data_IF_514458678090
#
_entry.id   IF_514458678090
#
_cell.length_a   1.000
_cell.length_b   1.000
_cell.length_c   1.000
_cell.angle_alpha   90.00
_cell.angle_beta   90.00
_cell.angle_gamma   90.00
#
_symmetry.space_group_name_H-M   'P 1'
#
loop_
_entity.id
_entity.type
_entity.pdbx_description
1 polymer ?
#
# COMPACT_ATOMS: atom_id res chain seq x y z
N UNK A 1 -5.90 -33.15 2.78
CA UNK A 1 -6.99 -33.55 4.60
C UNK A 1 -8.16 -32.53 4.00
N UNK A 2 -9.30 -32.48 4.37
CA UNK A 2 -10.25 -32.00 4.26
C UNK A 2 -10.52 -30.94 5.32
N UNK A 3 -11.24 -29.97 5.67
CA UNK A 3 -11.34 -28.80 6.44
C UNK A 3 -11.25 -29.33 8.33
N UNK A 4 -12.16 -30.44 8.23
CA UNK A 4 -12.29 -31.00 9.86
C UNK A 4 -11.15 -31.70 9.98
N UNK A 5 -10.57 -32.70 9.44
CA UNK A 5 -9.38 -33.37 9.27
C UNK A 5 -8.21 -32.55 9.91
N UNK A 6 -7.90 -31.72 8.90
CA UNK A 6 -7.20 -30.76 9.10
C UNK A 6 -7.50 -29.82 10.99
N UNK A 7 -8.90 -29.63 11.04
CA UNK A 7 -9.22 -29.06 12.53
C UNK A 7 -8.89 -29.88 13.53
N UNK A 8 -9.09 -31.32 13.48
CA UNK A 8 -8.81 -31.85 14.49
C UNK A 8 -7.53 -32.63 14.38
N UNK A 9 -6.45 -32.53 13.42
CA UNK A 9 -5.09 -32.46 13.63
C UNK A 9 -4.21 -31.48 14.43
N UNK A 10 -4.43 -30.04 14.16
CA UNK A 10 -4.17 -28.89 14.57
C UNK A 10 -5.06 -28.82 16.41
N UNK A 11 -5.93 -29.12 16.46
CA UNK A 11 -6.13 -29.03 18.20
C UNK A 11 -5.35 -30.53 18.77
N UNK A 12 -5.00 -31.74 18.30
CA UNK A 12 -3.71 -32.15 18.51
C UNK A 12 -2.26 -31.96 18.53
N UNK A 13 -2.05 -31.39 17.70
CA UNK A 13 -0.75 -31.01 17.85
C UNK A 13 -0.75 -29.18 18.51
N UNK A 14 -1.55 -28.82 19.14
CA UNK A 14 -1.78 -27.53 20.01
C UNK A 14 -1.76 -28.38 21.42
N UNK A 15 -2.90 -29.17 22.01
CA UNK A 15 -2.76 -29.84 22.62
C UNK A 15 -0.79 -30.84 23.38
N UNK A 16 -0.82 -31.14 22.44
CA UNK A 16 0.45 -31.74 22.66
C UNK A 16 1.02 -30.73 22.79
N UNK A 17 1.38 -29.79 22.25
CA UNK A 17 2.19 -28.50 22.59
C UNK A 17 2.27 -27.57 23.93
N UNK A 18 1.79 -27.90 23.86
CA UNK A 18 0.82 -26.76 25.49
C UNK A 18 1.16 -27.73 26.59
N UNK A 19 0.96 -29.33 26.34
CA UNK A 19 1.57 -30.25 27.51
C UNK A 19 2.67 -30.23 27.80
N UNK A 20 3.76 -29.95 26.16
CA UNK A 20 5.62 -29.99 26.45
C UNK A 20 5.82 -28.61 27.16
N UNK A 21 5.20 -27.42 26.77
CA UNK A 21 5.20 -26.27 27.61
C UNK A 21 5.46 -26.02 28.69
N UNK A 22 4.20 -26.86 29.23
CA UNK A 22 3.84 -27.12 31.08
C UNK A 22 4.67 -27.77 31.52
N UNK A 23 4.73 -29.11 30.98
CA UNK A 23 5.65 -30.15 31.63
C UNK A 23 7.59 -29.56 31.84
N UNK A 24 7.77 -28.23 30.61
CA UNK A 24 8.81 -28.02 30.42
C UNK A 24 9.39 -26.40 31.22
N UNK A 25 7.55 -26.01 31.68
CA UNK A 25 8.04 -24.44 32.94
C UNK A 25 8.24 -23.55 31.81
N UNK A 26 7.69 -23.95 30.02
CA UNK A 26 8.20 -22.66 29.31
C UNK A 26 6.70 -22.19 28.53
N UNK A 27 6.94 -20.99 28.33
CA UNK A 27 5.53 -20.53 27.66
C UNK A 27 5.30 -21.23 26.40
N UNK A 28 3.98 -21.29 26.01
CA UNK A 28 3.56 -22.25 24.52
C UNK A 28 3.93 -21.10 23.47
N UNK A 29 4.83 -21.33 22.52
CA UNK A 29 5.04 -20.59 21.33
C UNK A 29 4.32 -21.08 20.79
N UNK A 30 3.77 -22.20 20.15
CA UNK A 30 2.69 -22.59 18.81
C UNK A 30 3.01 -24.18 18.84
N UNK A 31 2.88 -24.62 17.62
CA UNK A 31 2.98 -25.67 17.28
C UNK A 31 4.03 -26.70 16.57
N UNK A 32 5.02 -25.42 16.08
CA UNK A 32 6.58 -25.38 15.33
C UNK A 32 7.60 -26.39 15.81
N UNK A 33 7.44 -27.40 17.08
CA UNK A 33 8.09 -27.94 18.17
C UNK A 33 7.48 -29.49 17.79
N UNK A 34 5.99 -29.67 16.93
CA UNK A 34 5.61 -30.94 17.33
C UNK A 34 4.62 -31.22 15.73
N UNK A 35 4.63 -30.36 14.81
CA UNK A 35 4.24 -29.90 13.63
C UNK A 35 5.27 -30.19 12.60
N UNK A 36 5.54 -31.29 11.84
CA UNK A 36 6.73 -31.18 10.91
C UNK A 36 6.55 -29.92 10.16
N UNK A 37 7.27 -29.11 9.62
CA UNK A 37 7.53 -27.65 8.97
C UNK A 37 7.47 -28.13 7.26
N UNK A 38 7.44 -27.41 6.39
CA UNK A 38 7.97 -27.56 5.25
C UNK A 38 9.12 -26.90 5.10
N UNK A 39 10.07 -28.58 4.66
CA UNK A 39 11.47 -27.67 4.30
C UNK A 39 11.54 -26.89 3.29
N UNK A 40 12.17 -25.39 3.14
CA UNK A 40 12.80 -24.96 2.19
C UNK A 40 13.77 -25.94 0.83
N UNK A 41 13.06 -26.21 -0.40
CA UNK A 41 13.97 -26.78 -1.19
C UNK A 41 14.35 -26.12 -2.16
N UNK A 42 13.92 -24.49 -1.78
CA UNK A 42 14.46 -23.73 -3.18
C UNK A 42 14.56 -22.22 -2.55
N UNK A 43 15.81 -21.82 -2.05
CA UNK A 43 15.52 -20.13 -1.99
C UNK A 43 14.14 -19.44 -2.23
N UNK A 44 13.36 -18.40 -1.56
CA UNK A 44 12.30 -17.91 -1.82
C UNK A 44 12.50 -16.93 -2.74
N UNK A 45 13.87 -16.38 -3.09
CA UNK A 45 14.05 -15.33 -4.11
C UNK A 45 14.69 -16.14 -5.55
N UNK A 46 14.31 -17.39 -5.34
CA UNK A 46 14.49 -18.06 -6.52
C UNK A 46 13.14 -18.53 -7.04
N UNK A 47 11.91 -18.55 -6.98
CA UNK A 47 11.31 -19.17 -6.84
C UNK A 47 10.13 -17.95 -7.70
N UNK A 48 9.61 -18.19 -8.92
CA UNK A 48 9.10 -17.07 -9.51
C UNK A 48 7.87 -16.70 -9.48
N UNK A 49 7.12 -17.30 -8.39
CA UNK A 49 5.87 -17.12 -7.65
C UNK A 49 5.67 -16.11 -7.06
N UNK A 50 6.83 -16.27 -6.23
CA UNK A 50 6.87 -14.75 -5.39
C UNK A 50 7.46 -13.44 -6.09
N UNK A 51 7.80 -13.66 -7.26
CA UNK A 51 8.37 -12.15 -8.25
C UNK A 51 7.30 -11.94 -9.07
N UNK A 52 6.11 -12.38 -9.14
CA UNK A 52 5.14 -11.73 -9.39
C UNK A 52 4.18 -10.75 -8.78
N UNK A 53 4.68 -10.19 -7.66
CA UNK A 53 3.90 -9.19 -6.81
C UNK A 53 3.54 -8.10 -7.70
N UNK A 54 2.25 -7.84 -8.04
CA UNK A 54 1.83 -6.28 -8.35
C UNK A 54 1.74 -5.80 -7.47
N UNK A 55 2.07 -4.07 -8.53
CA UNK A 55 2.19 -3.02 -7.66
C UNK A 55 0.98 -2.29 -6.89
N UNK A 56 1.63 -2.00 -6.04
CA UNK A 56 0.49 -0.52 -4.71
C UNK A 56 -0.11 0.55 -5.79
N UNK A 57 -0.70 1.15 -5.94
CA UNK A 57 -1.30 2.39 -6.72
C UNK A 57 -1.92 3.29 -5.42
N UNK A 58 -1.09 4.82 -5.17
CA UNK A 58 -1.71 5.74 -4.64
C UNK A 58 -2.76 6.75 -5.69
N UNK A 59 -3.93 6.82 -5.30
CA UNK A 59 -4.62 7.46 -5.62
C UNK A 59 -4.60 9.11 -5.30
N UNK A 60 -4.30 10.03 -6.55
CA UNK A 60 -4.52 11.20 -6.19
C UNK A 60 -6.04 11.99 -6.22
N UNK A 61 -6.45 12.16 -5.11
CA UNK A 61 -7.84 12.86 -5.90
C UNK A 61 -7.63 13.94 -6.22
N UNK A 62 -7.82 14.27 -7.64
CA UNK A 62 -7.91 14.20 -9.45
C UNK A 62 -9.50 15.56 -9.02
N UNK A 63 -8.55 16.50 -9.03
CA UNK A 63 -10.11 18.06 -9.08
C UNK A 63 -10.82 17.29 -10.65
N UNK A 64 -11.72 17.47 -10.72
CA UNK A 64 -12.95 16.96 -11.37
C UNK A 64 -13.55 18.30 -12.42
N UNK A 65 -12.99 18.40 -13.41
CA UNK A 65 -13.46 19.79 -14.27
C UNK A 65 -14.38 19.14 -15.30
N UNK A 66 -15.79 20.13 -15.29
CA UNK A 66 -16.68 19.66 -16.36
C UNK A 66 -16.14 20.30 -17.62
N UNK A 67 -16.66 19.35 -18.41
CA UNK A 67 -16.13 19.54 -20.04
C UNK A 67 -17.60 18.67 -20.71
N UNK A 68 -17.74 19.68 -21.78
CA UNK A 68 -19.02 18.89 -23.25
C UNK A 68 -18.35 18.71 -24.09
N UNK A 69 -18.63 17.26 -24.74
CA UNK A 69 -18.34 16.32 -26.11
C UNK A 69 -18.64 17.86 -27.28
N UNK A 70 -17.87 18.17 -27.76
CA UNK A 70 -18.70 19.06 -28.98
C UNK A 70 -18.86 18.67 -30.34
N UNK A 71 -18.05 17.04 -30.54
CA UNK A 71 -18.12 16.60 -31.81
C UNK A 71 -19.18 15.65 -31.64
N UNK A 72 -19.52 15.15 -32.70
CA UNK A 72 -20.78 14.47 -33.20
C UNK A 72 -20.80 13.25 -32.90
N UNK A 73 -19.33 12.37 -33.00
CA UNK A 73 -18.90 11.38 -31.96
C UNK A 73 -17.55 11.27 -31.93
N UNK A 74 -17.48 11.12 -30.44
CA UNK A 74 -15.85 11.00 -30.09
C UNK A 74 -15.37 9.53 -29.66
N UNK A 75 -14.36 9.40 -30.05
CA UNK A 75 -13.55 8.62 -29.65
C UNK A 75 -12.74 8.47 -28.09
N UNK A 76 -13.02 7.63 -27.21
CA UNK A 76 -12.16 7.98 -26.01
C UNK A 76 -11.04 6.55 -26.24
N UNK A 77 -9.79 6.56 -26.21
CA UNK A 77 -8.47 5.92 -25.72
C UNK A 77 -8.03 5.59 -25.16
N UNK A 78 -7.30 4.40 -25.23
CA UNK A 78 -6.79 4.04 -23.71
C UNK A 78 -5.31 4.62 -23.59
N UNK A 79 -4.73 5.17 -25.04
CA UNK A 79 -3.41 6.32 -25.03
C UNK A 79 -3.55 7.40 -25.85
N UNK A 80 -2.52 8.74 -25.55
CA UNK A 80 -2.19 9.34 -26.44
C UNK A 80 -2.28 8.71 -27.60
N UNK A 81 -2.86 9.39 -28.91
CA UNK A 81 -3.20 9.22 -30.39
C UNK A 81 -4.23 7.65 -30.96
N UNK A 82 -4.12 8.30 -32.36
CA UNK A 82 -5.27 7.47 -33.11
C UNK A 82 -5.33 6.06 -33.05
N UNK A 83 -3.58 5.41 -33.20
CA UNK A 83 -3.39 4.26 -32.90
C UNK A 83 -3.57 3.20 -31.71
N UNK A 84 -3.67 3.65 -30.84
CA UNK A 84 -4.78 3.56 -29.36
C UNK A 84 -6.21 2.65 -29.38
N UNK A 85 -6.24 1.84 -28.89
CA UNK A 85 -7.35 0.79 -28.44
C UNK A 85 -8.61 1.74 -28.06
N UNK A 86 -9.74 1.95 -28.83
CA UNK A 86 -10.90 2.21 -28.55
C UNK A 86 -11.58 2.21 -27.29
N UNK A 87 -11.70 2.51 -26.32
CA UNK A 87 -12.28 2.28 -24.84
C UNK A 87 -13.74 1.97 -24.91
N UNK A 88 -14.35 3.55 -25.30
CA UNK A 88 -15.87 3.98 -25.04
C UNK A 88 -15.81 5.24 -26.35
N UNK A 89 -17.02 5.47 -26.47
CA UNK A 89 -17.71 6.63 -27.30
C UNK A 89 -18.62 7.78 -26.70
N UNK A 90 -17.96 9.02 -26.71
CA UNK A 90 -19.24 10.09 -26.78
C UNK A 90 -19.68 10.46 -27.67
N UNK A 91 -20.73 10.83 -27.71
CA UNK A 91 -21.97 11.89 -28.09
C UNK A 91 -22.23 13.33 -28.05
N UNK A 92 -22.19 14.05 -28.92
CA UNK A 92 -22.50 15.75 -28.97
C UNK A 92 -23.07 16.01 -27.49
N UNK A 93 -22.88 16.70 -26.95
CA UNK A 93 -23.42 17.23 -25.60
C UNK A 93 -23.45 16.24 -24.28
N UNK A 94 -22.48 15.39 -24.52
CA UNK A 94 -22.24 14.68 -23.36
C UNK A 94 -21.49 14.75 -22.58
N UNK A 95 -21.21 14.55 -21.59
CA UNK A 95 -20.55 14.92 -19.89
C UNK A 95 -19.45 13.93 -19.99
N UNK A 96 -18.26 14.77 -19.18
CA UNK A 96 -16.97 14.27 -19.23
C UNK A 96 -16.64 15.07 -18.31
N UNK A 97 -15.74 15.23 -17.39
CA UNK A 97 -14.66 15.04 -16.54
C UNK A 97 -13.06 15.63 -16.73
N UNK A 98 -12.53 16.56 -17.46
CA UNK A 98 -11.02 16.44 -17.40
C UNK A 98 -10.78 16.03 -16.45
N UNK A 99 -9.58 15.21 -15.64
CA UNK A 99 -8.77 14.82 -14.75
C UNK A 99 -7.24 15.03 -14.75
N UNK A 100 -7.17 14.75 -16.01
CA UNK A 100 -5.38 15.36 -16.56
C UNK A 100 -5.12 15.99 -17.39
N UNK A 101 -4.22 16.75 -17.98
CA UNK A 101 -2.84 17.21 -18.88
C UNK A 101 -4.37 17.86 -19.57
N UNK A 102 -4.59 18.89 -19.03
CA UNK A 102 -6.14 20.01 -20.01
C UNK A 102 -4.90 20.74 -20.60
N UNK A 103 -3.87 21.27 -20.65
CA UNK A 103 -2.99 21.97 -21.15
C UNK A 103 -2.40 21.20 -22.44
N UNK A 104 -3.04 19.71 -22.90
CA UNK A 104 -2.31 19.08 -24.07
C UNK A 104 -3.22 18.84 -25.32
N UNK A 105 -2.62 18.47 -26.23
CA UNK A 105 -3.03 18.18 -27.10
C UNK A 105 -4.24 16.33 -27.05
N UNK A 106 -3.92 16.19 -26.21
CA UNK A 106 -4.51 14.65 -25.89
C UNK A 106 -4.66 15.14 -24.44
N UNK A 107 -6.05 15.17 -23.72
CA UNK A 107 -7.00 15.41 -22.60
C UNK A 107 -7.53 14.06 -22.15
N UNK A 108 -7.25 13.53 -20.68
CA UNK A 108 -7.08 12.77 -19.78
C UNK A 108 -8.74 12.76 -19.19
N UNK A 109 -9.89 12.06 -19.62
CA UNK A 109 -11.05 12.30 -18.90
C UNK A 109 -11.75 11.18 -18.28
N UNK A 110 -12.92 11.29 -17.37
CA UNK A 110 -13.83 10.35 -17.20
C UNK A 110 -15.10 10.49 -17.79
N UNK A 111 -16.16 9.86 -18.34
CA UNK A 111 -17.58 9.76 -18.46
C UNK A 111 -18.24 8.15 -17.92
N UNK A 112 -18.85 8.59 -17.15
CA UNK A 112 -19.48 7.48 -16.60
C UNK A 112 -18.12 6.37 -15.93
N UNK A 113 -18.08 4.96 -16.21
CA UNK A 113 -17.49 4.03 -15.84
C UNK A 113 -16.30 4.05 -17.31
N UNK A 114 -15.89 4.99 -18.28
CA UNK A 114 -15.38 5.26 -19.14
C UNK A 114 -14.26 5.79 -18.85
N UNK A 115 -12.74 5.63 -18.55
CA UNK A 115 -12.06 6.63 -18.52
C UNK A 115 -10.55 6.42 -19.96
N UNK A 116 -10.23 7.65 -20.42
CA UNK A 116 -9.71 7.38 -21.18
C UNK A 116 -8.97 9.06 -21.70
N UNK A 117 -8.14 8.96 -23.11
CA UNK A 117 -7.70 10.17 -23.87
C UNK A 117 -8.68 10.10 -24.94
N UNK A 118 -8.71 11.89 -25.03
CA UNK A 118 -9.69 12.15 -25.97
C UNK A 118 -8.63 13.82 -26.57
N UNK A 119 -8.54 14.04 -27.95
CA UNK A 119 -7.95 15.42 -28.30
C UNK A 119 -9.25 16.40 -27.70
N UNK A 120 -8.21 17.33 -27.25
CA UNK A 120 -9.13 18.97 -26.69
C UNK A 120 -10.03 19.44 -27.67
N UNK A 121 -9.26 19.39 -28.56
CA UNK A 121 -10.26 20.35 -30.00
C UNK A 121 -11.42 20.25 -29.71
N UNK A 122 -12.07 18.41 -29.17
CA UNK A 122 -13.70 17.94 -29.25
C UNK A 122 -14.08 18.18 -28.02
N UNK A 123 -13.60 18.86 -26.70
CA UNK A 123 -13.96 18.65 -25.22
C UNK A 123 -14.31 20.75 -25.56
N UNK A 124 -15.30 20.87 -24.89
CA UNK A 124 -15.66 22.39 -24.41
C UNK A 124 -15.39 22.69 -23.06
N UNK A 125 -14.54 22.83 -22.30
CA UNK A 125 -14.69 23.40 -21.07
C UNK A 125 -14.62 24.62 -20.35
N UNK A 126 -14.87 24.83 -19.03
CA UNK A 126 -14.40 26.36 -18.60
C UNK A 126 -16.25 27.16 -17.95
N UNK A 127 -15.82 28.28 -17.46
CA UNK A 127 -16.52 29.06 -16.66
C UNK A 127 -18.08 28.76 -16.91
N UNK A 128 -18.37 29.27 -18.83
CA UNK A 128 -19.46 28.91 -19.06
C UNK A 128 -20.33 27.18 -19.29
N UNK A 129 -19.06 26.25 -19.66
CA UNK A 129 -19.72 24.73 -19.53
C UNK A 129 -20.04 24.58 -17.90
N UNK A 130 -18.72 25.14 -16.84
CA UNK A 130 -19.58 24.82 -15.42
C UNK A 130 -20.76 25.28 -14.89
N UNK A 131 -20.93 26.40 -15.35
CA UNK A 131 -22.30 27.10 -14.93
C UNK A 131 -23.33 26.84 -15.77
N UNK A 132 -23.30 25.88 -16.95
CA UNK A 132 -24.12 25.35 -17.92
C UNK A 132 -24.97 23.92 -17.42
N UNK A 133 -23.60 22.92 -16.42
CA UNK A 133 -23.86 21.89 -15.93
C UNK A 133 -24.56 21.97 -14.87
N UNK A 134 -23.96 23.17 -13.68
CA UNK A 134 -24.61 23.22 -12.32
C UNK A 134 -25.82 23.85 -12.42
N UNK A 135 -26.39 24.56 -13.77
CA UNK A 135 -27.81 25.21 -13.56
C UNK A 135 -28.83 24.24 -14.53
N UNK A 136 -28.25 22.47 -14.60
CA UNK A 136 -29.09 22.03 -15.44
C UNK A 136 -28.93 20.36 -14.83
N UNK A 137 -28.23 20.37 -13.74
CA UNK A 137 -27.65 18.95 -13.11
C UNK A 137 -26.50 18.24 -13.40
N UNK A 138 -25.96 17.38 -13.51
CA UNK A 138 -25.11 16.55 -14.31
C UNK A 138 -26.36 15.06 -15.33
N UNK A 139 -27.41 14.93 -14.49
CA UNK A 139 -28.48 14.26 -14.89
C UNK A 139 -28.81 14.32 -15.96
N UNK A 140 -28.87 15.82 -16.03
CA UNK A 140 -29.50 16.00 -17.38
C UNK A 140 -28.40 15.74 -18.69
N UNK A 141 -27.44 15.24 -18.70
CA UNK A 141 -26.39 15.21 -19.61
C UNK A 141 -26.33 13.34 -20.21
N UNK A 142 -25.95 13.53 -21.48
CA UNK A 142 -25.66 11.77 -21.49
C UNK A 142 -24.56 11.61 -21.11
N UNK A 143 -23.60 9.77 -20.72
CA UNK A 143 -22.45 10.22 -20.51
C UNK A 143 -21.80 8.70 -21.51
N UNK A 144 -21.07 8.51 -21.58
CA UNK A 144 -19.81 7.80 -22.51
C UNK A 144 -20.83 6.64 -22.83
N UNK A 145 -20.85 5.64 -23.64
CA UNK A 145 -20.92 4.55 -24.28
C UNK A 145 -19.87 3.81 -24.01
N UNK A 146 -19.90 2.78 -23.39
CA UNK A 146 -18.91 1.89 -23.24
C UNK A 146 -18.52 0.30 -24.27
N UNK A 147 -17.74 0.40 -24.59
CA UNK A 147 -17.58 -0.48 -25.52
C UNK A 147 -16.24 -2.14 -25.45
N UNK A 148 -15.77 -1.41 -24.14
CA UNK A 148 -14.84 -2.57 -22.95
C UNK A 148 -15.41 -2.64 -21.64
N UNK A 149 -15.03 -4.24 -21.06
CA UNK A 149 -15.13 -3.64 -19.50
C UNK A 149 -14.11 -2.97 -19.09
N UNK A 150 -14.58 -2.24 -17.95
CA UNK A 150 -13.56 -1.46 -17.18
C UNK A 150 -12.29 -2.16 -16.87
N UNK A 151 -12.34 -3.48 -16.49
CA UNK A 151 -10.79 -4.38 -16.03
C UNK A 151 -10.34 -4.42 -17.30
N UNK A 152 -10.42 -4.40 -18.54
CA UNK A 152 -10.16 -4.80 -19.93
C UNK A 152 -9.73 -3.18 -19.82
N UNK A 153 -10.13 -2.05 -19.70
CA UNK A 153 -9.37 -0.83 -19.45
C UNK A 153 -8.02 -0.24 -18.87
N UNK A 154 -7.17 -0.06 -19.70
CA UNK A 154 -5.96 -0.16 -18.61
C UNK A 154 -5.76 1.53 -18.83
N UNK A 155 -6.21 2.77 -19.67
CA UNK A 155 -6.53 3.45 -18.87
C UNK A 155 -6.78 4.02 -17.62
N UNK A 156 -8.00 3.49 -17.36
CA UNK A 156 -8.25 3.85 -16.02
C UNK A 156 -7.19 4.19 -14.43
N UNK A 157 -5.45 3.53 -15.35
CA UNK A 157 -4.97 3.83 -14.26
C UNK A 157 -4.08 4.76 -14.54
N UNK A 158 -4.40 5.69 -15.71
CA UNK A 158 -3.34 6.93 -16.29
C UNK A 158 -3.68 8.00 -15.06
N UNK A 159 -4.48 8.06 -14.79
CA UNK A 159 -3.93 9.29 -13.24
C UNK A 159 -3.64 8.55 -11.96
N UNK A 160 -3.19 7.25 -12.06
CA UNK A 160 -2.37 6.34 -10.80
C UNK A 160 -1.19 6.85 -11.16
N UNK A 161 -0.21 7.48 -10.12
CA UNK A 161 0.80 8.14 -10.65
C UNK A 161 1.47 6.56 -9.75
N UNK A 162 1.90 5.64 -10.64
CA UNK A 162 2.82 4.79 -10.50
C UNK A 162 4.29 5.63 -9.62
N UNK A 163 4.17 6.14 -8.61
CA UNK A 163 5.53 6.23 -7.89
C UNK A 163 5.55 4.89 -6.83
N UNK A 164 6.70 4.40 -7.68
CA UNK A 164 7.21 3.13 -6.72
C UNK A 164 7.98 4.30 -5.81
N UNK A 165 6.97 4.15 -4.52
CA UNK A 165 7.39 4.56 -3.05
C UNK A 165 6.16 3.58 -2.37
N UNK A 166 7.35 3.13 -1.59
CA UNK A 166 6.55 2.05 -0.21
C UNK A 166 6.16 2.74 0.72
N UNK A 167 4.76 2.85 0.78
CA UNK A 167 4.12 3.01 1.91
C UNK A 167 4.11 2.94 2.91
N UNK A 168 5.10 3.17 4.30
CA UNK A 168 5.00 3.21 5.18
C UNK A 168 3.79 1.94 5.86
N UNK A 169 4.50 0.70 6.97
CA UNK A 169 3.51 0.15 6.96
C UNK A 169 2.51 0.64 7.76
N UNK A 170 2.02 1.77 8.69
CA UNK A 170 1.73 2.18 9.00
C UNK A 170 0.90 3.30 8.66
N UNK A 171 1.17 3.60 7.03
CA UNK A 171 0.20 5.23 6.32
C UNK A 171 -0.82 3.89 5.72
N UNK A 172 -0.32 2.51 4.93
CA UNK A 172 -1.00 2.27 4.35
C UNK A 172 -2.48 1.38 5.33
N UNK A 173 -2.45 1.15 6.81
CA UNK A 173 -3.17 0.78 7.68
C UNK A 173 -4.05 1.85 7.62
N UNK A 174 -3.79 3.06 8.01
CA UNK A 174 -4.40 3.99 8.32
C UNK A 174 -5.29 4.61 6.72
N UNK A 175 -4.85 4.69 6.05
CA UNK A 175 -5.59 4.96 4.65
C UNK A 175 -6.20 3.89 4.27
N UNK A 176 -6.42 2.57 4.52
CA UNK A 176 -7.33 1.57 4.29
C UNK A 176 -8.33 2.30 5.65
N UNK A 177 -8.32 2.25 7.10
CA UNK A 177 -9.40 2.46 7.63
C UNK A 177 -10.06 4.04 7.20
N UNK A 178 -9.29 5.09 6.90
CA UNK A 178 -10.09 6.33 6.71
C UNK A 178 -11.00 5.91 5.49
N UNK A 179 -10.67 5.11 4.34
CA UNK A 179 -11.03 4.81 3.33
C UNK A 179 -12.23 4.29 3.90
N UNK A 180 -12.83 2.90 4.48
CA UNK A 180 -13.50 2.68 5.03
C UNK A 180 -14.42 3.27 5.70
N UNK A 181 -13.91 4.33 6.45
CA UNK A 181 -14.59 5.24 7.40
C UNK A 181 -15.53 6.39 6.82
N UNK A 182 -14.89 6.44 5.38
CA UNK A 182 -15.78 7.59 4.49
C UNK A 182 -17.40 6.47 4.40
N UNK A 183 -17.74 5.27 4.55
CA UNK A 183 -18.90 4.73 3.55
C UNK A 183 -20.05 4.20 5.43
N UNK A 184 -19.02 4.97 6.52
CA UNK A 184 -19.92 4.73 7.66
C UNK A 184 -21.57 5.56 7.81
N UNK A 185 -22.12 5.29 7.76
CA UNK A 185 -24.13 5.45 7.13
C UNK A 185 -24.82 5.44 5.89
N UNK A 186 -23.73 4.28 4.99
CA UNK A 186 -24.21 3.88 3.99
C UNK A 186 -24.77 2.38 4.46
N UNK A 187 -26.03 2.19 3.66
CA UNK A 187 -27.04 1.07 3.95
C UNK A 187 -25.88 -0.54 4.27
N UNK A 188 -26.60 -1.60 4.48
CA UNK A 188 -26.43 -2.58 4.99
C UNK A 188 -27.27 -3.48 3.53
N UNK A 189 -26.83 -4.33 2.64
CA UNK A 189 -27.41 -4.87 1.70
C UNK A 189 -26.81 -6.29 1.99
N UNK A 190 -28.31 -7.24 2.07
CA UNK A 190 -27.36 -8.75 1.98
C UNK A 190 -27.18 -9.22 0.56
N UNK A 191 -26.26 -9.45 0.78
CA UNK A 191 -25.38 -10.23 -0.99
C UNK A 191 -24.91 -8.88 -1.77
N UNK A 192 -24.95 -7.74 -0.89
CA UNK A 192 -24.31 -6.34 -1.75
C UNK A 192 -22.81 -5.90 -1.57
N UNK A 193 -22.26 -5.78 -2.68
CA UNK A 193 -20.94 -5.24 -2.64
C UNK A 193 -20.95 -3.63 -3.01
N UNK A 194 -21.82 -2.83 -3.59
CA UNK A 194 -21.76 -1.40 -3.07
C UNK A 194 -21.27 -0.59 -2.20
N UNK A 195 -20.47 0.13 -2.10
CA UNK A 195 -19.79 0.68 -0.46
C UNK A 195 -20.66 2.49 -1.11
N UNK A 196 -22.33 2.60 -1.73
CA UNK A 196 -22.82 3.81 -1.81
C UNK A 196 -24.18 3.51 -1.47
N UNK A 197 -24.73 2.25 -2.41
CA UNK A 197 -25.97 1.26 -2.29
C UNK A 197 -26.31 0.07 -1.61
N UNK A 198 -25.26 -0.33 -1.42
CA UNK A 198 -25.01 -0.79 0.37
C UNK A 198 -24.35 -2.63 -0.23
N UNK A 199 -23.99 -2.53 0.83
CA UNK A 199 -23.30 -4.10 1.24
C UNK A 199 -23.42 -4.63 2.30
N UNK A 200 -23.20 -6.01 2.30
CA UNK A 200 -22.68 -6.96 3.38
C UNK A 200 -21.41 -6.90 3.73
N UNK A 201 -21.44 -7.67 5.04
CA UNK A 201 -19.85 -7.48 6.09
C UNK A 201 -19.13 -8.22 5.29
N UNK A 202 -18.67 -9.23 4.40
CA UNK A 202 -18.06 -9.29 3.58
C UNK A 202 -18.02 -8.76 1.95
N UNK A 203 -18.42 -8.33 1.49
CA UNK A 203 -18.75 -7.37 0.53
C UNK A 203 -18.29 -6.39 0.35
N UNK A 204 -18.70 -5.66 2.26
CA UNK A 204 -18.29 -4.23 2.17
C UNK A 204 -16.59 -4.35 2.57
N UNK A 205 -15.89 -5.54 2.94
CA UNK A 205 -14.47 -5.77 3.20
C UNK A 205 -13.89 -5.89 1.59
N UNK A 206 -14.43 -6.71 0.87
CA UNK A 206 -13.95 -7.40 -0.36
C UNK A 206 -13.85 -5.81 -1.13
N UNK A 207 -14.73 -4.97 -1.16
CA UNK A 207 -14.71 -3.94 -1.48
C UNK A 207 -13.74 -2.77 -1.30
N UNK A 208 -13.66 -2.46 -0.38
CA UNK A 208 -12.43 -2.03 0.52
C UNK A 208 -11.15 -2.17 0.38
N UNK A 209 -10.94 -3.71 0.17
CA UNK A 209 -9.42 -4.31 0.13
C UNK A 209 -9.17 -3.94 -1.42
N UNK A 210 -10.24 -4.27 -2.69
CA UNK A 210 -9.83 -4.11 -3.77
C UNK A 210 -9.51 -3.14 -4.52
N UNK A 211 -9.77 -2.16 -3.52
CA UNK A 211 -9.31 -0.81 -3.89
C UNK A 211 -7.64 -0.38 -3.43
N UNK A 212 -7.16 -1.37 -2.94
CA UNK A 212 -6.07 -1.57 -2.22
C UNK A 212 -5.13 -2.91 -3.20
N UNK A 213 -5.93 -3.13 -3.64
CA UNK A 213 -4.79 -4.25 -5.19
C UNK A 213 -5.46 -5.50 -3.72
N UNK A 214 -5.95 -5.93 -3.64
CA UNK A 214 -6.49 -7.38 -2.75
C UNK A 214 -7.72 -7.91 -3.14
N UNK A 215 -7.30 -8.96 -4.20
CA UNK A 215 -9.18 -9.45 -4.58
C UNK A 215 -9.54 -10.44 -3.16
N UNK A 216 -10.16 -10.13 -2.83
CA UNK A 216 -10.60 -11.17 -1.57
C UNK A 216 -11.82 -12.16 -2.16
N UNK A 217 -11.93 -12.85 -1.57
CA UNK A 217 -13.41 -14.32 -1.76
C UNK A 217 -14.73 -13.65 -1.29
N UNK A 218 -15.55 -13.76 -1.93
CA UNK A 218 -16.67 -13.34 -1.60
C UNK A 218 -17.75 -13.51 -0.15
N UNK A 219 -16.86 -14.11 0.68
CA UNK A 219 -17.75 -14.80 2.01
C UNK A 219 -17.04 -14.34 2.80
N UNK A 220 -17.46 -14.31 4.16
CA UNK A 220 -16.79 -14.18 5.26
C UNK A 220 -15.86 -15.68 6.01
N UNK A 221 -16.16 -16.49 5.38
CA UNK A 221 -15.93 -17.68 5.86
C UNK A 221 -14.47 -17.76 4.78
N UNK A 222 -14.79 -17.73 3.58
CA UNK A 222 -13.21 -17.75 2.44
C UNK A 222 -12.53 -16.65 3.07
N UNK A 223 -12.90 -15.82 3.09
CA UNK A 223 -11.96 -14.04 3.91
C UNK A 223 -11.14 -14.35 4.69
N UNK A 224 -11.78 -15.56 5.86
CA UNK A 224 -11.45 -15.73 6.96
C UNK A 224 -10.09 -16.96 7.05
N UNK A 225 -9.71 -17.35 5.62
CA UNK A 225 -8.81 -17.95 5.23
C UNK A 225 -7.22 -17.69 4.06
N UNK A 226 -8.04 -16.74 3.96
CA UNK A 226 -7.06 -15.69 2.55
C UNK A 226 -5.80 -15.18 3.17
N UNK A 227 -5.62 -14.73 4.54
CA UNK A 227 -4.45 -14.32 4.63
C UNK A 227 -3.84 -15.06 5.55
N UNK A 228 -2.55 -14.42 6.42
CA UNK A 228 -2.21 -14.86 8.04
C UNK A 228 -3.29 -15.06 8.78
N UNK A 229 -3.85 -16.19 9.56
CA UNK A 229 -4.14 -16.26 10.51
C UNK A 229 -3.17 -16.00 12.04
N UNK A 230 -3.81 -14.77 12.73
CA UNK A 230 -3.57 -14.41 13.88
C UNK A 230 -4.66 -14.50 14.86
N UNK A 231 -4.16 -14.48 16.20
CA UNK A 231 -4.53 -14.41 17.60
C UNK A 231 -5.27 -13.35 17.42
N UNK A 232 -6.65 -12.93 17.79
CA UNK A 232 -7.09 -11.77 18.15
C UNK A 232 -6.35 -10.05 19.02
N UNK A 233 -5.81 -10.75 19.99
CA UNK A 233 -4.90 -9.61 20.87
C UNK A 233 -4.03 -9.19 20.20
N UNK A 234 -3.08 -9.93 18.65
CA UNK A 234 -2.42 -9.42 17.73
C UNK A 234 -2.72 -8.70 17.06
N UNK A 235 -3.94 -8.51 16.37
CA UNK A 235 -4.43 -7.92 15.91
C UNK A 235 -4.43 -6.45 15.45
N UNK A 236 -3.60 -6.04 13.91
CA UNK A 236 -3.46 -4.27 14.15
C UNK A 236 -4.31 -3.75 13.57
N UNK A 237 -4.49 -2.34 13.14
CA UNK A 237 -5.83 -1.47 12.61
C UNK A 237 -5.45 -2.14 11.28
N UNK A 238 -6.27 -2.74 10.20
CA UNK A 238 -6.51 -3.23 9.21
C UNK A 238 -6.67 -4.63 8.71
N UNK A 239 -6.37 -5.27 9.83
CA UNK A 239 -6.56 -6.79 10.09
C UNK A 239 -8.15 -7.35 10.15
N UNK A 240 -8.02 -7.87 9.87
CA UNK A 240 -10.22 -8.58 9.84
C UNK A 240 -10.31 -9.36 10.72
N UNK A 241 -11.45 -9.29 11.52
CA UNK A 241 -11.96 -10.00 12.62
C UNK A 241 -12.46 -10.67 12.33
N UNK A 242 -13.12 -12.42 12.65
CA UNK A 242 -14.08 -12.62 12.01
C UNK A 242 -15.03 -13.91 13.58
N UNK A 243 -16.32 -13.58 13.18
CA UNK A 243 -17.14 -14.08 14.81
C UNK A 243 -18.04 -15.66 13.81
N UNK A 244 -18.11 -16.50 14.30
CA UNK A 244 -18.41 -17.76 14.13
C UNK A 244 -19.32 -18.79 15.28
N UNK A 245 -20.56 -18.72 14.66
CA UNK A 245 -21.57 -19.67 15.28
C UNK A 245 -21.56 -21.33 14.98
N UNK A 246 -21.17 -22.29 15.80
CA UNK A 246 -21.67 -23.54 15.54
C UNK A 246 -20.83 -24.03 14.92
N UNK A 247 -18.89 -23.58 14.51
CA UNK A 247 -18.14 -23.65 13.54
C UNK A 247 -18.25 -22.96 12.27
N UNK A 248 -19.37 -22.11 11.85
CA UNK A 248 -19.83 -21.27 10.93
C UNK A 248 -19.26 -20.29 11.06
N UNK A 249 -18.00 -19.31 10.48
CA UNK A 249 -17.91 -18.02 10.07
C UNK A 249 -19.04 -16.99 9.80
N UNK A 250 -20.05 -16.19 10.37
CA UNK A 250 -21.31 -15.62 10.25
C UNK A 250 -20.80 -14.35 9.92
N UNK A 251 -19.88 -13.70 10.45
CA UNK A 251 -19.25 -12.30 10.50
C UNK A 251 -18.06 -11.77 10.46
N UNK A 252 -17.90 -10.55 9.73
CA UNK A 252 -16.21 -10.22 9.49
C UNK A 252 -16.42 -8.44 9.59
N UNK A 253 -15.19 -8.09 10.63
CA UNK A 253 -15.17 -6.58 10.57
C UNK A 253 -13.70 -6.12 10.36
N UNK A 254 -13.69 -5.05 10.14
CA UNK A 254 -12.19 -4.49 9.75
C UNK A 254 -11.59 -3.76 11.00
N UNK A 255 -11.12 -4.54 11.36
CA UNK A 255 -10.18 -3.74 13.00
C UNK A 255 -9.92 -2.37 12.99
N UNK A 256 -10.06 -1.51 13.80
CA UNK A 256 -9.80 0.08 13.47
C UNK A 256 -8.64 0.88 14.88
N UNK A 257 -8.30 -0.31 15.84
CA UNK A 257 -7.54 -0.13 16.77
C UNK A 257 -8.46 0.26 18.50
N UNK A 258 -7.28 0.00 19.00
CA UNK A 258 -8.11 0.43 20.28
C UNK A 258 -9.35 -0.25 20.38
N UNK A 259 -9.52 -1.25 20.75
CA UNK A 259 -10.72 -2.23 20.54
C UNK A 259 -11.70 -1.45 19.73
N UNK A 260 -11.62 -1.15 18.87
CA UNK A 260 -13.12 -0.24 17.44
C UNK A 260 -12.88 -0.82 16.43
N UNK A 261 -14.16 -1.10 15.78
CA UNK A 261 -14.27 -1.61 14.48
C UNK A 261 -15.23 -1.15 13.65
N UNK A 262 -14.95 -1.03 11.98
CA UNK A 262 -15.53 -0.67 11.06
C UNK A 262 -16.22 -1.86 10.37
N UNK A 263 -17.21 -1.85 10.08
CA UNK A 263 -18.29 -2.61 9.88
C UNK A 263 -19.39 -2.58 8.94
N UNK A 264 -19.76 -3.54 7.95
CA UNK A 264 -21.46 -3.20 7.93
C UNK A 264 -22.36 -4.48 8.91
N UNK A 265 -22.67 -3.54 9.76
CA UNK A 265 -23.60 -4.44 11.03
C UNK A 265 -25.16 -5.53 10.40
N UNK A 266 -25.53 -4.57 9.83
CA UNK A 266 -27.00 -5.42 9.66
C UNK A 266 -28.13 -4.77 8.89
N UNK A 267 -28.78 -4.90 8.44
CA UNK A 267 -30.08 -4.01 7.81
C UNK A 267 -30.41 -2.96 8.50
N UNK A 268 -30.66 -2.54 9.89
CA UNK A 268 -31.38 -1.63 10.71
C UNK A 268 -30.02 -0.97 11.03
N UNK A 269 -28.98 -0.76 11.04
CA UNK A 269 -27.66 -0.43 11.55
C UNK A 269 -27.08 0.46 10.37
N UNK A 270 -26.56 -0.33 8.83
CA UNK A 270 -25.54 0.01 7.96
C UNK A 270 -24.10 -0.11 8.35
N UNK A 271 -23.33 0.09 7.42
CA UNK A 271 -21.75 0.66 7.97
C UNK A 271 -21.77 1.34 8.72
N UNK A 272 -20.52 0.69 10.10
CA UNK A 272 -20.94 1.52 11.20
C UNK A 272 -19.52 1.75 12.10
N UNK A 273 -19.00 2.28 12.84
CA UNK A 273 -17.88 1.88 14.01
C UNK A 273 -18.53 1.06 14.86
N UNK A 274 -17.99 0.50 15.38
CA UNK A 274 -18.61 -0.82 16.32
C UNK A 274 -17.11 -0.55 17.42
N UNK A 275 -17.70 -1.59 18.38
CA UNK A 275 -16.62 -2.10 19.46
C UNK A 275 -16.51 -3.15 19.14
N UNK A 276 -15.18 -3.67 19.10
CA UNK A 276 -14.75 -5.47 19.53
C UNK A 276 -15.32 -5.83 20.25
N UNK A 277 -15.77 -6.77 20.22
CA UNK A 277 -16.11 -8.15 21.06
C UNK A 277 -15.56 -9.43 21.10
N UNK A 278 -14.51 -9.00 21.97
CA UNK A 278 -13.58 -10.29 22.28
C UNK A 278 -14.28 -11.42 22.57
N UNK A 279 -15.02 -11.55 23.26
CA UNK A 279 -15.67 -12.73 24.08
C UNK A 279 -15.89 -13.59 23.18
N UNK A 280 -16.83 -12.91 21.56
CA UNK A 280 -17.25 -14.08 20.89
C UNK A 280 -16.20 -14.09 19.35
N UNK A 281 -15.69 -13.05 19.32
CA UNK A 281 -14.23 -13.29 18.11
C UNK A 281 -13.43 -14.47 18.43
N UNK A 282 -13.67 -15.14 16.63
CA UNK A 282 -12.93 -16.59 16.90
C UNK A 282 -11.32 -16.30 16.86
N UNK A 283 -11.06 -15.47 15.61
CA UNK A 283 -9.62 -15.63 15.28
C UNK A 283 -9.65 -13.70 14.16
N UNK A 284 -8.31 -13.50 14.30
CA UNK A 284 -8.03 -12.34 13.11
C UNK A 284 -7.02 -13.24 12.01
N UNK A 285 -7.07 -12.24 10.80
CA UNK A 285 -6.76 -12.75 9.44
C UNK A 285 -5.88 -11.06 9.65
N UNK A 286 -4.52 -11.19 9.36
CA UNK A 286 -3.75 -10.39 8.52
C UNK A 286 -3.67 -10.65 6.96
N UNK A 287 -3.96 -9.64 6.20
CA UNK A 287 -4.20 -9.55 4.56
C UNK A 287 -2.92 -8.69 4.14
N UNK A 288 -2.76 -7.41 5.42
CA UNK A 288 -1.80 -6.32 4.83
C UNK A 288 -0.74 -6.74 5.01
N UNK A 289 0.06 -6.76 3.67
CA UNK A 289 1.43 -7.25 3.96
C UNK A 289 2.58 -5.97 4.12
N UNK A 290 1.88 -5.13 5.42
CA UNK A 290 2.74 -4.03 6.15
C UNK A 290 3.38 -3.82 6.86
N UNK A 291 4.05 -5.20 7.19
CA UNK A 291 5.37 -5.31 7.78
C UNK A 291 6.64 -5.04 6.86
N UNK A 292 6.37 -3.68 7.04
CA UNK A 292 7.36 -2.75 6.19
C UNK A 292 8.69 -2.68 7.85
N UNK A 293 10.05 -2.92 7.46
CA UNK A 293 10.94 -2.34 8.68
C UNK A 293 11.18 -1.13 8.41
N UNK A 294 10.73 -0.15 9.54
CA UNK A 294 10.51 1.36 10.09
C UNK A 294 11.73 1.24 8.82
N UNK A 295 10.92 2.77 8.01
CA UNK A 295 11.66 3.87 7.33
C UNK A 295 10.73 5.74 7.93
N UNK A 296 11.04 6.06 8.74
CA UNK A 296 11.08 7.49 8.99
C UNK A 296 12.13 7.94 7.89
N UNK A 297 11.72 8.51 6.85
CA UNK A 297 12.09 9.60 6.26
C UNK A 297 13.66 8.44 5.58
N UNK A 298 13.23 8.63 3.98
CA UNK A 298 14.24 8.22 3.05
C UNK A 298 14.83 6.53 3.02
N UNK A 299 14.20 5.95 2.29
CA UNK A 299 14.46 4.71 2.19
C UNK A 299 15.84 5.08 1.29
N UNK A 300 17.25 4.15 1.72
CA UNK A 300 18.07 4.48 1.36
C UNK A 300 18.32 3.68 -0.30
N UNK A 301 17.33 3.00 -0.95
CA UNK A 301 16.94 2.35 -2.32
C UNK A 301 15.91 3.09 -2.79
N UNK A 302 15.76 4.47 -2.62
CA UNK A 302 15.52 5.66 -3.59
C UNK A 302 16.23 6.12 -4.49
N UNK A 303 15.82 6.12 -5.67
CA UNK A 303 16.69 6.58 -6.57
C UNK A 303 15.44 8.67 -6.70
N UNK A 304 16.84 9.34 -5.94
CA UNK A 304 16.16 10.94 -5.75
C UNK A 304 17.24 11.81 -6.58
N UNK A 305 18.44 11.10 -7.11
CA UNK A 305 19.51 11.45 -7.63
C UNK A 305 19.43 11.40 -9.37
N UNK A 306 19.11 12.94 -10.08
CA UNK A 306 18.74 13.31 -12.01
C UNK A 306 20.55 12.76 -12.32
N UNK A 307 20.64 12.70 -13.43
CA UNK A 307 21.91 12.38 -14.05
C UNK A 307 22.43 13.68 -14.51
N UNK A 308 21.90 14.76 -14.16
CA UNK A 308 22.56 16.25 -14.10
C UNK A 308 22.75 16.26 -12.73
N UNK A 309 22.60 16.00 -11.66
CA UNK A 309 23.16 16.02 -10.24
C UNK A 309 24.52 15.55 -10.15
N UNK A 310 25.04 14.75 -10.58
CA UNK A 310 26.07 13.92 -10.59
C UNK A 310 27.25 14.96 -10.65
N UNK A 311 27.97 14.76 -9.96
CA UNK A 311 29.25 15.88 -9.61
C UNK A 311 31.13 14.76 -10.00
N UNK A 312 31.51 15.29 -8.72
CA UNK A 312 32.66 14.26 -9.13
C UNK A 312 32.80 13.00 -8.17
N UNK A 313 33.43 12.42 -9.01
CA UNK A 313 33.51 10.42 -8.43
C UNK A 313 34.44 10.70 -7.68
N UNK A 314 34.19 10.41 -6.53
CA UNK A 314 35.29 10.21 -5.01
C UNK A 314 35.85 8.63 -4.98
N UNK A 315 35.40 8.08 -6.10
CA UNK A 315 35.90 6.66 -5.96
C UNK A 315 34.55 5.39 -5.24
N UNK A 316 35.06 3.85 -5.25
CA UNK A 316 34.37 2.97 -4.66
C UNK A 316 34.88 2.82 -3.13
N UNK A 317 34.04 3.53 -2.08
CA UNK A 317 33.91 2.88 -0.94
C UNK A 317 32.83 1.87 -0.50
N UNK A 318 33.33 1.69 0.74
CA UNK A 318 32.88 0.28 1.79
C UNK A 318 32.05 0.74 2.15
N UNK A 319 30.36 0.46 2.23
CA UNK A 319 29.32 0.55 2.79
C UNK A 319 28.72 -0.56 4.22
N UNK A 320 28.57 0.38 5.14
CA UNK A 320 27.84 -0.18 6.65
C UNK A 320 26.85 0.53 7.18
N UNK A 321 26.29 -0.28 7.87
CA UNK A 321 24.56 0.66 8.21
C UNK A 321 24.81 0.42 9.92
N UNK A 322 24.01 1.51 10.14
CA UNK A 322 23.59 1.33 12.03
C UNK A 322 22.35 1.78 11.99
N UNK A 323 22.29 1.38 13.23
CA UNK A 323 20.88 1.95 14.13
C UNK A 323 21.01 3.54 15.38
N UNK A 324 20.32 3.84 15.78
CA UNK A 324 20.42 4.92 16.78
C UNK A 324 20.71 3.91 18.09
N UNK A 325 20.61 2.84 18.17
CA UNK A 325 20.24 1.69 19.56
C UNK A 325 21.91 1.38 20.24
N UNK A 326 21.33 0.90 21.05
CA UNK A 326 22.90 0.94 22.01
C UNK A 326 23.94 0.16 21.48
N UNK A 327 23.46 -1.16 20.84
CA UNK A 327 24.26 -1.72 20.35
C UNK A 327 25.05 -1.32 18.88
N UNK A 328 24.93 -0.69 18.24
CA UNK A 328 25.55 0.46 17.07
C UNK A 328 26.46 1.78 17.58
N UNK A 329 25.41 2.37 18.54
CA UNK A 329 26.32 3.99 18.78
C UNK A 329 26.75 3.70 20.26
N UNK A 330 26.82 2.75 21.02
CA UNK A 330 27.18 2.88 22.94
C UNK A 330 26.59 3.45 23.75
N UNK A 331 25.91 4.59 23.23
CA UNK A 331 24.56 5.36 23.68
C UNK A 331 23.66 5.84 22.55
N UNK A 332 22.28 5.29 23.22
CA UNK A 332 20.79 5.76 22.97
C UNK A 332 20.57 7.26 22.62
N UNK A 333 21.54 7.82 21.68
CA UNK A 333 21.04 9.17 21.86
C UNK A 333 20.04 9.55 20.54
N UNK A 334 20.32 8.89 19.41
CA UNK A 334 19.95 9.20 17.72
C UNK A 334 20.33 10.70 17.36
N UNK A 335 21.44 11.51 17.87
CA UNK A 335 22.53 12.81 17.72
C UNK A 335 23.50 12.43 17.03
N UNK A 336 23.40 13.13 15.78
CA UNK A 336 24.65 12.70 14.84
C UNK A 336 25.75 13.82 15.35
N UNK A 337 27.14 13.80 14.63
CA UNK A 337 28.24 14.15 15.01
C UNK A 337 28.54 16.31 15.18
N UNK A 338 27.39 16.50 13.92
CA UNK A 338 26.76 17.56 14.03
C UNK A 338 25.64 18.51 14.78
N UNK A 339 25.04 17.54 15.81
CA UNK A 339 24.19 17.85 16.62
C UNK A 339 22.33 17.84 16.64
N UNK A 340 22.71 17.25 14.83
CA UNK A 340 20.70 17.06 13.95
C UNK A 340 20.59 15.50 14.48
N UNK A 341 19.28 15.48 14.81
CA UNK A 341 18.85 13.63 14.95
C UNK A 341 18.99 13.04 13.89
N UNK A 342 19.11 11.65 13.68
CA UNK A 342 19.60 11.14 12.64
C UNK A 342 18.51 10.81 11.96
N UNK A 343 18.69 10.39 10.81
CA UNK A 343 17.44 10.19 9.52
C UNK A 343 17.65 10.01 8.64
N UNK A 344 16.79 8.67 8.72
CA UNK A 344 17.07 7.70 7.58
C UNK A 344 16.83 8.04 6.09
N UNK A 345 17.58 7.71 5.16
CA UNK A 345 17.77 8.04 3.43
C UNK A 345 18.39 9.70 3.44
N UNK A 346 18.63 10.09 4.47
CA UNK A 346 19.85 11.36 4.46
C UNK A 346 21.15 11.21 5.49
N UNK A 347 21.28 10.71 6.61
CA UNK A 347 22.11 10.85 7.86
C UNK A 347 23.12 9.72 7.05
N UNK A 348 24.41 10.05 6.87
CA UNK A 348 25.42 9.10 6.35
C UNK A 348 26.78 9.53 7.83
N UNK A 349 27.62 8.50 8.54
CA UNK A 349 28.95 8.88 9.17
C UNK A 349 29.64 8.43 7.77
N UNK A 350 30.49 9.21 8.03
CA UNK A 350 31.71 9.51 7.13
C UNK A 350 33.15 9.60 8.03
N UNK A 351 33.99 9.90 7.12
CA UNK A 351 35.66 10.66 7.44
C UNK A 351 35.54 11.75 7.56
N UNK A 352 35.57 12.76 8.29
CA UNK A 352 34.88 14.14 7.61
C UNK A 352 36.58 15.00 6.67
N UNK A 353 37.84 13.52 6.93
CA UNK A 353 38.88 14.73 6.22
C UNK A 353 38.93 13.97 4.44
N UNK A 354 37.56 13.09 4.40
CA UNK A 354 37.83 12.92 3.17
C UNK A 354 36.64 13.19 2.23
N UNK A 355 35.27 13.02 3.37
CA UNK A 355 33.99 14.04 3.27
C UNK A 355 33.59 14.83 4.08
N UNK A 356 33.52 15.68 3.87
CA UNK A 356 33.46 16.99 4.94
C UNK A 356 31.95 16.54 5.74
N UNK A 357 31.92 17.35 6.93
CA UNK A 357 30.38 17.51 7.13
C UNK A 357 29.48 18.59 6.25
N UNK A 358 28.30 18.35 6.17
CA UNK A 358 27.29 19.09 5.11
C UNK A 358 27.46 18.54 3.80
N UNK A 359 28.56 17.66 3.34
CA UNK A 359 28.70 17.66 1.90
C UNK A 359 27.28 16.57 1.47
N UNK A 360 26.74 16.64 0.50
CA UNK A 360 25.78 15.50 -0.03
C UNK A 360 26.65 14.87 -1.10
N UNK A 361 25.85 13.89 -1.28
CA UNK A 361 26.59 12.53 -2.10
C UNK A 361 25.74 12.07 -2.75
N UNK A 362 26.07 11.46 -3.33
CA UNK A 362 25.02 10.09 -4.43
C UNK A 362 25.88 8.74 -4.24
N UNK A 363 24.74 8.22 -3.95
CA UNK A 363 25.58 6.65 -3.95
C UNK A 363 24.17 5.88 -4.46
N UNK A 364 24.34 4.53 -5.16
CA UNK A 364 23.46 3.99 -5.77
C UNK A 364 22.33 4.91 -6.34
N UNK A 365 22.39 6.08 -6.90
CA UNK A 365 21.02 7.57 -7.10
C UNK A 365 20.51 8.00 -6.43
N UNK A 366 20.83 7.76 -4.69
CA UNK A 366 20.35 8.59 -3.55
C UNK A 366 21.42 9.38 -3.12
N UNK A 367 20.55 10.62 -2.44
CA UNK A 367 21.71 11.63 -1.83
C UNK A 367 21.28 11.55 -1.04
N UNK A 368 22.71 11.27 -0.22
CA UNK A 368 23.22 11.37 1.12
C UNK A 368 23.97 12.82 1.59
N UNK A 369 23.74 13.02 3.25
CA UNK A 369 23.85 14.27 3.69
C UNK A 369 25.06 13.50 4.78
N UNK A 370 26.26 14.25 4.51
CA UNK A 370 27.85 13.95 5.81
C UNK A 370 26.89 14.39 6.90
N UNK A 371 26.70 13.67 7.91
CA UNK A 371 26.56 14.17 9.46
C UNK A 371 26.73 14.00 10.41
N UNK A 372 27.70 12.46 10.50
CA UNK A 372 27.52 11.63 11.46
C UNK A 372 29.23 11.19 11.12
N UNK A 373 29.64 10.84 12.61
CA UNK A 373 31.57 9.97 12.29
C UNK A 373 31.23 8.87 13.63
N UNK A 374 31.44 8.10 13.15
CA UNK A 374 32.03 6.92 14.02
C UNK A 374 33.46 6.20 14.16
N UNK A 375 34.16 5.86 15.15
CA UNK A 375 35.09 5.93 15.57
C UNK A 375 35.69 4.71 14.93
N UNK A 376 35.28 3.87 14.09
CA UNK A 376 35.38 2.53 12.93
C UNK A 376 35.43 3.66 11.57
N UNK A 377 34.58 4.51 11.17
CA UNK A 377 34.97 4.96 10.10
C UNK A 377 36.06 6.08 9.90
N UNK A 378 36.58 5.41 8.85
CA UNK A 378 37.96 6.17 8.32
C UNK A 378 38.06 5.68 6.98
N UNK A 379 38.86 6.58 5.73
CA UNK A 379 39.44 6.67 4.91
C UNK A 379 38.04 6.38 3.97
N UNK A 380 38.04 5.28 2.97
CA UNK A 380 37.06 4.88 1.97
C UNK A 380 35.84 4.43 2.59
N UNK A 381 35.25 4.59 3.71
CA UNK A 381 34.15 3.46 4.13
C UNK A 381 33.08 4.83 4.76
N UNK A 382 31.99 4.63 4.13
CA UNK A 382 30.79 5.22 4.97
C UNK A 382 29.91 3.78 5.47
N UNK A 383 29.24 4.61 6.50
CA UNK A 383 28.08 4.04 7.67
C UNK A 383 26.68 5.12 7.00
N UNK A 384 25.64 4.09 6.67
CA UNK A 384 24.26 4.67 6.40
C UNK A 384 23.50 4.42 7.63
N UNK A 385 22.92 5.61 7.99
CA UNK A 385 22.03 5.45 9.34
C UNK A 385 21.01 4.89 8.92
N UNK A 386 20.21 3.53 9.49
CA UNK A 386 18.49 3.16 9.06
C UNK A 386 18.12 3.08 10.43
N UNK A 387 16.77 3.49 10.37
CA UNK A 387 15.95 3.43 11.95
C UNK A 387 15.93 2.13 12.70
N UNK A 388 16.44 0.92 11.37
CA UNK A 388 15.89 -0.68 12.48
C UNK A 388 17.44 -1.42 12.70
N UNK A 389 17.94 -1.80 13.59
CA UNK A 389 19.00 -2.70 14.06
C UNK A 389 19.05 -4.05 13.17
N UNK A 390 18.13 -4.50 12.91
CA UNK A 390 17.58 -6.18 12.09
C UNK A 390 17.78 -5.73 10.71
N UNK A 391 17.75 -4.60 10.20
CA UNK A 391 17.58 -4.13 8.68
C UNK A 391 19.50 -4.05 8.81
N UNK A 392 19.76 -2.85 9.38
CA UNK A 392 21.59 -2.61 9.54
C UNK A 392 21.92 -4.13 9.43
N UNK A 393 21.85 -5.30 9.92
CA UNK A 393 22.33 -6.49 9.89
C UNK A 393 21.95 -7.18 8.61
N UNK A 394 20.91 -7.53 8.16
CA UNK A 394 20.82 -7.92 6.93
C UNK A 394 21.25 -7.06 5.87
N UNK A 395 21.29 -5.93 5.69
CA UNK A 395 22.05 -5.01 4.65
C UNK A 395 23.39 -5.12 4.12
N UNK A 396 24.50 -5.76 5.75
CA UNK A 396 25.43 -6.47 5.64
C UNK A 396 26.86 -5.42 5.03
N UNK A 397 27.18 -5.61 4.14
CA UNK A 397 28.65 -4.82 3.86
C UNK A 397 28.97 -4.91 2.17
N UNK A 398 28.76 -3.48 1.83
CA UNK A 398 28.49 -3.45 0.28
C UNK A 398 29.54 -2.76 -0.18
N UNK A 399 29.73 -2.19 -1.58
CA UNK A 399 30.42 -1.26 -1.84
C UNK A 399 29.71 -0.62 -3.33
N UNK A 400 30.17 0.67 -3.47
CA UNK A 400 29.53 1.63 -4.66
C UNK A 400 30.47 3.07 -4.69
N UNK A 401 30.12 3.12 -6.12
CA UNK A 401 30.98 4.39 -6.24
C UNK A 401 30.03 5.42 -5.92
N UNK A 402 30.75 6.80 -5.40
CA UNK A 402 30.22 7.88 -4.89
C UNK A 402 30.54 9.02 -5.40
N UNK A 403 29.35 9.66 -5.41
CA UNK A 403 29.87 10.86 -6.44
C UNK A 403 29.38 12.08 -5.48
N UNK A 404 30.32 13.21 -5.86
CA UNK A 404 29.58 14.66 -5.29
C UNK A 404 28.41 14.83 -5.90
N UNK A 405 27.34 15.69 -4.96
CA UNK A 405 26.04 16.22 -5.86
C UNK A 405 26.73 17.40 -6.53
N UNK A 406 26.31 18.14 -7.15
CA UNK A 406 26.62 18.87 -8.31
C UNK A 406 25.81 20.37 -7.92
#
# INVERSE_FOLDING_TARGET
MTGDEAQSLLEQYQNTAKALAEEAGTEYTGIGTVAAEAAELVPWQENEAFTWLRATVNQTVIDKKYALCNATKLNIREGQGTDSRIVGTLSQGALCYILADQDQEWIYIESGDVRGFVKSEYIDFGEETDRAVEEKGEESFGLAEQLIEPEENEAIYYTLTSIKSGVPGGELRQSLLDFAAQFIGNPYVWGGTSLTEGADCSGFVQSIFRQYGYELPRTSGEQSQYGTQIPVEDAQPGDLIFYARNGVVYHVVIYAGDGQTIEAMSTNVGIVRGTLDTAHAVWATRILEDTVYAYGSGDIAEVNAEPAMYGTNLGEFKLTYYCACEICCDVETGITATGTPVVEGRTIAVDPTVIPYGTQVIINGHIFTAEDCGGAIKGNRIDIYVNDHDRANALGVNYAEVYLLK
#
